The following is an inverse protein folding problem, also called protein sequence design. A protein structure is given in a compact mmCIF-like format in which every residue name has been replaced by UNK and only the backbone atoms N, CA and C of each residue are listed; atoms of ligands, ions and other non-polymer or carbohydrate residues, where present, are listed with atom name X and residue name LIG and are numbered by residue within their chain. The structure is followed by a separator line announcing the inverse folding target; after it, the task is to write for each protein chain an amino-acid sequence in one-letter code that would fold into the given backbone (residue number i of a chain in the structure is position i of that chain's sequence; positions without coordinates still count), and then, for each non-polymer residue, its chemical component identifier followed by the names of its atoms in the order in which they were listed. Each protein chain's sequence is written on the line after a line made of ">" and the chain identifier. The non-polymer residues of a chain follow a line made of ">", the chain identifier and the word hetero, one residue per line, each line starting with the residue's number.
data_IF_828595124878
#
_entry.id   IF_828595124878
#
_cell.length_a   1.000
_cell.length_b   1.000
_cell.length_c   1.000
_cell.angle_alpha   90.00
_cell.angle_beta   90.00
_cell.angle_gamma   90.00
#
_symmetry.space_group_name_H-M   'P 1'
#
loop_
_entity.id
_entity.type
_entity.pdbx_description
1 polymer ?
#
# COMPACT_ATOMS: atom_id res chain seq x y z
N UNK A 1 -11.82 7.81 10.49
CA UNK A 1 -11.04 7.32 10.59
C UNK A 1 -10.39 6.33 11.80
N UNK A 2 -10.42 5.01 11.52
CA UNK A 2 -9.75 4.19 12.71
C UNK A 2 -8.93 4.42 13.28
N UNK A 3 -8.18 5.28 13.98
CA UNK A 3 -6.83 4.81 14.56
C UNK A 3 -6.42 3.75 15.46
N UNK A 4 -7.18 2.75 16.06
CA UNK A 4 -6.45 1.60 16.43
C UNK A 4 -5.78 0.86 15.09
N UNK A 5 -6.80 0.65 14.09
CA UNK A 5 -6.29 -0.07 12.69
C UNK A 5 -4.54 1.23 12.39
N UNK A 6 -4.49 1.96 12.45
CA UNK A 6 -3.74 2.84 11.73
C UNK A 6 -2.18 2.64 12.74
N UNK A 7 -2.83 2.78 13.90
CA UNK A 7 -1.45 1.99 14.55
C UNK A 7 -0.94 1.14 14.86
N UNK A 8 -2.05 -0.21 14.89
CA UNK A 8 -1.61 -1.30 14.47
C UNK A 8 -1.08 -1.40 13.30
N UNK A 9 -0.98 -0.62 11.86
CA UNK A 9 -0.48 -0.94 10.84
C UNK A 9 1.45 -0.61 10.92
N UNK A 10 0.75 0.79 11.67
CA UNK A 10 2.54 1.83 11.69
C UNK A 10 3.28 1.12 12.81
N UNK A 11 2.88 -0.06 13.97
CA UNK A 11 3.23 -0.40 15.16
C UNK A 11 4.22 -1.63 14.04
N UNK A 12 3.34 -2.27 13.22
CA UNK A 12 4.04 -3.89 12.24
C UNK A 12 4.76 -3.37 11.22
N UNK A 13 4.91 -1.97 10.76
CA UNK A 13 5.86 -1.09 10.14
C UNK A 13 6.82 -0.69 10.95
N UNK A 14 6.93 -0.45 11.78
CA UNK A 14 8.11 -0.21 13.19
C UNK A 14 8.98 -1.33 12.90
N UNK A 15 9.10 -2.34 13.05
CA UNK A 15 9.21 -3.30 13.40
C UNK A 15 10.53 -3.74 12.18
N UNK A 16 9.72 -3.53 10.93
CA UNK A 16 10.82 -3.21 9.43
C UNK A 16 11.48 -2.23 9.16
N UNK A 17 10.56 -1.17 9.14
CA UNK A 17 11.12 0.11 8.80
C UNK A 17 10.58 1.30 9.70
N UNK A 18 11.24 1.74 10.56
CA UNK A 18 11.07 2.79 11.45
C UNK A 18 10.50 4.08 11.52
N UNK A 19 11.77 4.28 10.00
CA UNK A 19 11.96 5.47 9.79
C UNK A 19 10.54 6.02 9.06
N UNK A 20 9.94 5.37 7.98
CA UNK A 20 8.53 5.62 7.27
C UNK A 20 7.78 5.21 8.06
N UNK A 21 7.66 4.24 9.37
CA UNK A 21 6.59 4.32 10.37
C UNK A 21 6.35 5.61 11.44
N UNK A 22 7.83 6.14 11.48
CA UNK A 22 7.80 7.62 12.46
C UNK A 22 7.07 8.60 11.50
N UNK A 23 7.61 9.03 10.07
CA UNK A 23 7.09 9.75 9.40
C UNK A 23 5.42 10.21 8.96
N UNK A 24 5.11 8.28 8.78
CA UNK A 24 3.34 8.38 8.75
C UNK A 24 2.83 9.01 10.14
N UNK A 25 3.06 8.40 10.87
CA UNK A 25 2.80 8.63 12.48
C UNK A 25 3.04 10.61 12.68
N UNK A 26 4.24 11.01 12.45
CA UNK A 26 3.98 12.30 12.59
C UNK A 26 3.52 13.33 11.31
N UNK A 27 2.66 12.55 10.24
CA UNK A 27 2.08 13.62 9.35
C UNK A 27 0.10 14.06 10.52
N UNK A 28 1.20 15.63 10.60
CA UNK A 28 -0.05 16.47 10.74
C UNK A 28 -1.93 17.03 10.15
N UNK A 29 -1.14 16.54 9.15
CA UNK A 29 -2.70 17.16 8.43
C UNK A 29 -2.30 16.01 6.59
N UNK A 30 -3.97 15.90 6.63
CA UNK A 30 -4.47 15.05 5.42
C UNK A 30 -5.17 15.60 4.51
N UNK A 31 -4.75 16.08 3.66
CA UNK A 31 -5.51 16.83 2.19
C UNK A 31 -6.33 16.04 1.26
N UNK A 32 -5.87 14.81 1.24
CA UNK A 32 -7.28 13.54 0.27
C UNK A 32 -8.29 13.61 1.64
N UNK A 33 -9.53 13.38 0.44
CA UNK A 33 -10.91 13.43 1.23
C UNK A 33 -10.90 11.52 0.79
N UNK A 34 -11.88 10.62 1.55
CA UNK A 34 -12.19 9.01 1.15
C UNK A 34 -13.88 10.11 0.56
N UNK A 35 -14.12 9.59 -0.43
CA UNK A 35 -15.57 9.19 -0.97
C UNK A 35 -15.34 7.57 -1.23
N UNK A 36 -16.98 7.50 -0.45
CA UNK A 36 -16.73 5.89 -0.40
C UNK A 36 -18.61 6.21 -1.30
N UNK A 37 -18.91 5.16 -2.06
CA UNK A 37 -19.89 5.19 -2.82
C UNK A 37 -20.05 3.66 -3.24
N UNK A 38 -21.20 3.47 -4.63
CA UNK A 38 -21.47 2.16 -4.88
C UNK A 38 -20.34 1.54 -5.85
N UNK A 39 -19.57 2.37 -6.71
CA UNK A 39 -18.49 2.50 -7.18
C UNK A 39 -16.88 1.81 -6.08
N UNK A 40 -17.29 1.99 -5.18
CA UNK A 40 -16.22 1.58 -3.95
C UNK A 40 -15.45 2.99 -3.23
N UNK A 41 -14.47 2.57 -3.00
CA UNK A 41 -13.65 3.57 -2.20
C UNK A 41 -12.78 4.43 -2.82
N UNK A 42 -12.50 5.89 -3.05
CA UNK A 42 -11.26 6.72 -3.92
C UNK A 42 -11.36 7.82 -2.95
N UNK A 43 -9.56 7.97 -3.29
CA UNK A 43 -9.23 9.29 -2.39
C UNK A 43 -9.13 10.35 -3.52
N UNK A 44 -9.97 11.71 -2.86
CA UNK A 44 -10.01 12.94 -4.19
C UNK A 44 -8.83 14.13 -3.26
N UNK A 45 -8.33 14.27 -3.72
CA UNK A 45 -7.29 15.56 -3.56
C UNK A 45 -7.20 17.01 -4.69
N UNK A 46 -7.40 18.03 -4.37
CA UNK A 46 -8.00 19.02 -5.23
C UNK A 46 -9.14 18.50 -6.53
N UNK A 47 -10.07 18.22 -5.97
CA UNK A 47 -11.17 17.54 -6.68
C UNK A 47 -10.81 16.51 -8.10
N UNK A 48 -9.86 16.49 -8.13
CA UNK A 48 -9.01 15.04 -9.00
C UNK A 48 -8.57 14.07 -7.84
N UNK A 49 -9.90 12.98 -8.55
CA UNK A 49 -10.11 11.39 -7.67
C UNK A 49 -9.10 10.47 -8.05
N UNK A 50 -8.35 9.75 -7.53
CA UNK A 50 -7.72 8.36 -7.94
C UNK A 50 -7.96 7.81 -8.99
N UNK A 51 -9.02 7.40 -8.64
CA UNK A 51 -10.09 6.20 -9.74
C UNK A 51 -10.73 6.66 -10.92
N UNK A 52 -11.64 6.60 -11.77
CA UNK A 52 -12.58 7.03 -12.03
C UNK A 52 -13.62 6.08 -12.12
N UNK A 53 -13.68 4.44 -11.31
CA UNK A 53 -14.88 3.99 -11.04
C UNK A 53 -13.62 2.75 -10.25
N UNK A 54 -13.26 2.77 -8.52
CA UNK A 54 -12.53 2.27 -8.14
C UNK A 54 -12.88 0.61 -7.88
N UNK A 55 -14.35 0.15 -8.20
CA UNK A 55 -14.28 -1.42 -7.85
C UNK A 55 -13.92 -1.85 -9.47
N UNK A 56 -14.65 -1.24 -10.26
CA UNK A 56 -14.20 -1.64 -12.28
C UNK A 56 -12.91 -1.75 -11.95
N UNK A 57 -12.01 -0.57 -11.75
CA UNK A 57 -10.43 -0.62 -12.36
C UNK A 57 -10.06 -2.29 -11.18
N UNK A 58 -10.25 -2.13 -9.98
CA UNK A 58 -9.81 -3.33 -9.16
C UNK A 58 -10.23 -4.75 -9.47
N UNK A 59 -11.44 -5.10 -10.15
CA UNK A 59 -11.85 -5.85 -11.01
C UNK A 59 -10.97 -6.34 -12.27
N UNK A 60 -10.77 -5.47 -12.58
CA UNK A 60 -9.32 -5.25 -14.01
C UNK A 60 -8.41 -6.12 -13.62
N UNK A 61 -8.10 -5.28 -12.79
CA UNK A 61 -6.85 -5.59 -12.19
C UNK A 61 -6.18 -6.73 -11.23
N UNK A 62 -7.19 -7.23 -10.52
CA UNK A 62 -7.30 -8.47 -10.05
C UNK A 62 -7.08 -9.86 -11.52
N UNK A 63 -8.14 -9.49 -11.72
CA UNK A 63 -8.21 -10.11 -13.26
C UNK A 63 -6.80 -10.40 -14.08
N UNK A 64 -6.31 -10.03 -14.60
CA UNK A 64 -4.89 -9.27 -15.05
C UNK A 64 -4.19 -10.39 -13.74
N UNK A 65 -3.73 -9.64 -12.94
CA UNK A 65 -3.07 -10.63 -12.10
C UNK A 65 -3.22 -12.01 -11.66
N UNK A 66 -4.24 -12.61 -11.82
CA UNK A 66 -4.56 -13.99 -11.75
C UNK A 66 -4.50 -14.16 -13.05
N UNK A 67 -4.33 -13.79 -13.79
CA UNK A 67 -4.10 -14.42 -15.32
C UNK A 67 -2.76 -14.80 -15.44
N UNK A 68 -1.83 -13.03 -15.83
CA UNK A 68 0.01 -13.11 -16.12
C UNK A 68 0.69 -13.52 -15.26
N UNK A 69 -0.01 -13.05 -13.49
CA UNK A 69 1.28 -12.93 -12.56
C UNK A 69 1.25 -13.94 -11.50
N UNK A 70 -0.02 -14.85 -11.71
CA UNK A 70 -0.25 -15.60 -10.47
C UNK A 70 1.22 -16.52 -9.81
N UNK A 71 1.86 -16.68 -10.54
CA UNK A 71 3.04 -17.34 -10.18
C UNK A 71 4.17 -16.61 -9.80
N UNK A 72 4.27 -15.44 -9.93
CA UNK A 72 5.50 -14.62 -9.35
C UNK A 72 5.70 -14.68 -8.16
N UNK A 73 6.71 -14.91 -7.76
CA UNK A 73 6.92 -14.90 -6.43
C UNK A 73 7.30 -13.38 -5.57
N UNK A 74 7.95 -12.13 -6.35
CA UNK A 74 7.98 -10.73 -6.52
C UNK A 74 7.61 -10.09 -7.65
N UNK A 75 6.65 -8.68 -7.19
CA UNK A 75 6.12 -7.91 -8.04
C UNK A 75 6.16 -6.29 -7.24
N UNK A 76 6.73 -5.77 -8.43
CA UNK A 76 7.04 -4.46 -8.24
C UNK A 76 5.61 -3.48 -8.53
N UNK A 77 6.04 -2.45 -7.48
CA UNK A 77 4.92 -2.12 -8.32
C UNK A 77 4.82 0.04 -8.01
N UNK A 78 4.35 0.92 -8.49
CA UNK A 78 4.38 2.05 -8.33
C UNK A 78 2.85 2.85 -7.82
N UNK A 79 2.77 3.30 -7.08
CA UNK A 79 1.29 3.68 -6.65
C UNK A 79 0.81 2.90 -5.35
N UNK A 80 0.25 3.25 -4.39
CA UNK A 80 0.00 2.36 -3.35
C UNK A 80 -1.75 2.13 -3.61
N UNK A 81 -2.13 3.65 -3.99
CA UNK A 81 -3.93 3.96 -3.89
C UNK A 81 -4.22 3.47 -2.98
N UNK A 82 -5.84 3.24 -2.90
CA UNK A 82 -6.58 3.08 -2.09
C UNK A 82 -6.13 1.57 -0.89
N UNK A 83 -5.37 1.11 -1.37
CA UNK A 83 -4.65 0.09 -0.71
C UNK A 83 -5.52 -1.52 -0.95
N UNK A 84 -6.49 -1.33 -1.32
CA UNK A 84 -7.57 -2.70 -1.62
C UNK A 84 -6.87 -3.70 -2.34
N UNK A 85 -6.30 -3.65 -3.63
CA UNK A 85 -6.00 -4.38 -4.63
C UNK A 85 -4.46 -4.91 -4.20
N UNK A 86 -3.87 -4.39 -3.53
CA UNK A 86 -2.34 -5.01 -2.54
C UNK A 86 -2.93 -5.92 -1.34
N UNK A 87 -4.32 -5.03 -0.66
CA UNK A 87 -4.58 -6.75 0.05
C UNK A 87 -4.96 -7.69 -0.42
N UNK A 88 -5.56 -7.56 -1.44
CA UNK A 88 -6.29 -8.81 -2.34
C UNK A 88 -5.11 -9.60 -2.77
N UNK A 89 -4.03 -8.72 -3.69
CA UNK A 89 -2.67 -9.39 -3.89
C UNK A 89 -2.24 -10.79 -2.79
N UNK A 90 -1.85 -9.72 -1.32
CA UNK A 90 -1.24 -10.57 -0.64
C UNK A 90 -1.99 -11.83 0.27
N UNK A 91 -3.44 -12.33 -0.39
CA UNK A 91 -3.91 -13.83 -0.01
C UNK A 91 -3.48 -14.81 -0.94
N UNK A 92 -2.87 -14.19 -2.05
CA UNK A 92 -1.97 -15.46 -3.26
C UNK A 92 -0.73 -15.98 -2.71
N UNK A 93 -0.69 -17.07 -2.02
CA UNK A 93 0.16 -17.50 -1.28
C UNK A 93 2.16 -17.57 -2.28
N UNK A 94 1.75 -18.13 -3.63
CA UNK A 94 2.72 -17.43 -4.37
C UNK A 94 3.57 -16.36 -4.28
N UNK A 95 2.87 -15.34 -4.31
CA UNK A 95 3.42 -13.93 -3.96
C UNK A 95 4.15 -14.08 -2.19
N UNK A 96 5.59 -13.87 -2.44
CA UNK A 96 6.53 -13.60 -1.52
C UNK A 96 6.68 -12.03 -1.06
N UNK A 97 7.00 -11.24 -2.02
CA UNK A 97 7.01 -10.10 -1.72
C UNK A 97 6.16 -9.29 -2.90
N UNK A 98 5.42 -8.06 -2.27
CA UNK A 98 4.70 -7.18 -3.15
C UNK A 98 4.98 -5.32 -2.87
N UNK A 99 6.64 -5.33 -3.76
CA UNK A 99 7.02 -4.39 -3.03
C UNK A 99 6.45 -2.89 -3.95
N UNK A 100 6.45 -1.75 -3.45
CA UNK A 100 5.13 -0.73 -3.58
C UNK A 100 6.08 0.41 -3.61
N UNK A 101 6.01 1.41 -4.20
CA UNK A 101 6.65 2.37 -4.41
C UNK A 101 5.60 3.89 -4.38
N UNK A 102 5.76 4.89 -3.05
CA UNK A 102 4.67 5.57 -3.45
C UNK A 102 5.07 6.93 -3.04
N UNK A 103 5.08 7.91 -3.22
CA UNK A 103 5.15 9.46 -3.20
C UNK A 103 4.54 10.30 -2.28
N UNK A 104 3.45 9.95 -1.86
CA UNK A 104 2.40 10.01 -1.28
C UNK A 104 1.97 9.79 0.36
N UNK A 105 2.68 10.39 1.25
CA UNK A 105 2.32 9.43 2.53
C UNK A 105 0.78 9.59 2.87
N UNK A 106 0.07 10.39 2.51
CA UNK A 106 -1.00 10.81 3.00
C UNK A 106 -2.04 9.81 2.25
N UNK A 107 -1.54 8.55 1.28
CA UNK A 107 -2.16 7.88 0.64
C UNK A 107 -2.16 6.66 1.60
N UNK A 108 -1.05 6.50 2.06
CA UNK A 108 -0.16 5.03 2.66
C UNK A 108 -1.13 5.14 4.25
N UNK A 109 -1.15 6.93 4.74
CA UNK A 109 -1.76 7.00 6.31
C UNK A 109 -3.45 6.39 5.90
N UNK A 110 -3.99 7.10 4.74
CA UNK A 110 -5.23 6.78 4.73
C UNK A 110 -5.49 5.06 4.63
N UNK A 111 -4.82 4.53 3.64
CA UNK A 111 -5.23 2.81 3.71
C UNK A 111 -5.07 2.15 4.77
N UNK A 112 -4.14 2.61 5.61
CA UNK A 112 -3.54 2.23 6.52
C UNK A 112 -5.01 2.20 7.94
N UNK A 113 -5.70 3.28 7.61
CA UNK A 113 -6.90 3.67 8.54
C UNK A 113 -7.96 2.72 7.90
N UNK A 114 -8.13 2.04 6.92
CA UNK A 114 -9.15 1.61 6.44
C UNK A 114 -9.00 0.06 6.45
N UNK A 115 -7.82 -0.74 6.18
CA UNK A 115 -7.20 -1.83 5.93
C UNK A 115 -6.68 -2.52 7.29
N UNK A 116 -6.35 -3.69 7.60
CA UNK A 116 -5.40 -4.37 8.31
C UNK A 116 -4.24 -4.85 7.69
N UNK A 117 -2.92 -4.33 7.45
CA UNK A 117 -1.76 -5.05 6.83
C UNK A 117 -0.38 -5.38 7.75
N UNK A 118 -0.93 -5.29 8.79
CA UNK A 118 -0.05 -5.93 9.96
C UNK A 118 0.87 -7.20 9.93
N UNK A 119 -0.17 -7.83 9.15
CA UNK A 119 0.55 -8.96 9.44
C UNK A 119 1.35 -8.94 8.23
N UNK A 120 1.13 -8.78 6.68
CA UNK A 120 1.69 -8.98 5.33
C UNK A 120 2.85 -7.76 5.57
N UNK A 121 3.04 -6.71 6.85
CA UNK A 121 3.93 -5.76 6.44
C UNK A 121 5.47 -6.59 7.58
N UNK A 122 4.37 -6.92 8.63
CA UNK A 122 5.85 -7.58 9.73
C UNK A 122 6.34 -8.95 8.93
N UNK A 123 5.66 -9.37 8.00
CA UNK A 123 6.09 -10.81 7.58
C UNK A 123 7.47 -10.46 5.81
N UNK A 124 7.60 -9.20 5.74
CA UNK A 124 7.68 -8.83 4.75
C UNK A 124 7.09 -9.20 3.44
N UNK A 125 5.79 -9.41 3.58
CA UNK A 125 4.85 -9.83 2.55
C UNK A 125 4.81 -8.47 1.55
N UNK A 126 3.77 -7.06 2.49
CA UNK A 126 4.39 -6.12 1.72
C UNK A 126 5.35 -5.09 2.21
N UNK A 127 5.88 -4.66 1.04
CA UNK A 127 7.16 -3.63 1.73
C UNK A 127 6.85 -2.35 0.86
N UNK A 128 7.20 -1.62 1.57
CA UNK A 128 6.42 -0.05 0.91
C UNK A 128 8.12 0.81 1.17
N UNK A 129 8.39 1.80 0.01
CA UNK A 129 9.38 2.47 -0.07
C UNK A 129 8.50 3.93 -0.47
N UNK A 130 8.86 5.04 0.74
CA UNK A 130 8.68 6.33 0.76
C UNK A 130 9.47 7.27 -0.60
N UNK A 131 9.34 7.18 -1.77
CA UNK A 131 9.93 7.20 -3.02
C UNK A 131 11.17 8.84 -2.59
N UNK A 132 10.32 9.55 -2.15
CA UNK A 132 10.70 11.00 -2.17
C UNK A 132 12.24 10.76 -1.58
N UNK A 133 12.52 9.82 -0.73
CA UNK A 133 13.46 9.28 0.07
C UNK A 133 14.36 8.39 0.11
N UNK A 134 14.07 7.40 -0.31
CA UNK A 134 14.53 6.23 -0.94
C UNK A 134 15.85 6.21 -1.33
N UNK A 135 17.04 5.58 -0.62
CA UNK A 135 18.21 5.53 -0.72
C UNK A 135 18.93 4.29 -1.53
N UNK A 136 19.69 4.75 -2.02
CA UNK A 136 20.41 3.12 -2.89
C UNK A 136 20.74 2.00 -1.83
N UNK A 137 20.94 2.52 -0.72
CA UNK A 137 21.13 1.09 0.93
C UNK A 137 19.81 0.28 0.65
N UNK A 138 18.61 1.10 1.13
CA UNK A 138 17.33 0.50 1.26
C UNK A 138 17.24 -0.07 -0.12
N UNK A 139 17.46 0.67 -1.33
CA UNK A 139 17.21 -0.46 -2.87
C UNK A 139 18.20 -1.81 -3.09
N UNK A 140 19.20 -1.71 -2.20
CA UNK A 140 20.12 -2.92 -2.27
C UNK A 140 19.34 -4.24 -1.74
N UNK A 141 18.80 -4.00 -0.69
CA UNK A 141 17.81 -4.82 -0.34
C UNK A 141 16.90 -5.27 -0.90
N UNK A 142 16.44 -5.15 -1.92
CA UNK A 142 15.88 -5.48 -3.08
C UNK A 142 16.17 -6.76 -3.95
N UNK A 143 17.96 -6.67 -3.91
CA UNK A 143 18.69 -7.99 -4.70
C UNK A 143 18.86 -9.08 -3.74
N UNK A 144 17.68 -9.04 -1.87
CA UNK A 144 18.28 -10.01 -1.43
C UNK A 144 16.89 -10.90 -1.91
N UNK A 145 15.67 -10.35 -1.85
CA UNK A 145 14.72 -11.35 -2.21
C UNK A 145 15.01 -12.20 -3.63
N UNK A 146 14.59 -13.94 -2.99
CA UNK A 146 14.31 -14.40 -4.17
C UNK A 146 13.18 -14.87 -4.48
#
# INVERSE_FOLDING_TARGET
>A
MNKNLFLKNTQALFEVDQILAYKLRSLEKIDFKILQNENGINFIKDDIALYKNPNQELLESLTLFKSEYEKYPVLFFYGFGNGMFYKALCENKNHKHIIVFEDELEILALAFHLFDFSKELKNEKLILFYTPEVTTAQLTTLFIYE
#
